data_IF_939726148348
#
_entry.id   IF_939726148348
#
_cell.length_a   1.000
_cell.length_b   1.000
_cell.length_c   1.000
_cell.angle_alpha   90.00
_cell.angle_beta   90.00
_cell.angle_gamma   90.00
#
_symmetry.space_group_name_H-M   'P 1'
#
loop_
_entity.id
_entity.type
_entity.pdbx_description
1 polymer ?
#
# COMPACT_ATOMS: atom_id res chain seq x y z
N UNK A 1 42.39 18.02 51.90
CA UNK A 1 42.50 17.53 50.48
C UNK A 1 41.45 16.57 49.90
N UNK A 2 41.47 15.41 50.72
CA UNK A 2 40.27 14.47 50.45
C UNK A 2 39.07 15.41 49.90
N UNK A 3 38.23 15.94 49.94
CA UNK A 3 36.94 16.52 49.79
C UNK A 3 36.86 16.63 48.10
N UNK A 4 37.70 17.49 47.35
CA UNK A 4 37.81 18.30 46.39
C UNK A 4 37.97 17.17 45.32
N UNK A 5 38.38 16.39 45.31
CA UNK A 5 38.80 14.94 44.85
C UNK A 5 37.64 14.21 44.76
N UNK A 6 36.41 14.22 45.43
CA UNK A 6 35.43 13.37 45.86
C UNK A 6 34.29 14.20 44.70
N UNK A 7 34.20 15.72 44.86
CA UNK A 7 33.54 16.47 43.76
C UNK A 7 33.66 16.13 43.02
N UNK A 8 34.79 16.41 42.55
CA UNK A 8 35.66 16.03 40.62
C UNK A 8 35.12 14.79 39.86
N UNK A 9 35.24 13.68 40.72
CA UNK A 9 34.66 12.08 40.87
C UNK A 9 33.53 12.07 40.27
N UNK A 10 32.59 12.42 41.47
CA UNK A 10 30.97 12.87 41.40
C UNK A 10 30.81 13.65 40.33
N UNK A 11 31.35 15.05 39.27
CA UNK A 11 31.23 15.82 38.20
C UNK A 11 31.49 14.63 37.03
N UNK A 12 32.31 14.12 37.17
CA UNK A 12 32.79 13.60 35.89
C UNK A 12 31.94 11.80 35.66
N UNK A 13 31.49 11.66 36.76
CA UNK A 13 30.21 10.07 36.49
C UNK A 13 28.83 10.69 36.11
N UNK A 14 28.67 12.00 35.95
CA UNK A 14 27.34 12.99 35.66
C UNK A 14 27.25 13.06 34.60
N UNK A 15 28.02 13.19 33.78
CA UNK A 15 28.26 13.83 32.25
C UNK A 15 28.04 12.35 31.05
N UNK A 16 28.69 11.18 31.57
CA UNK A 16 28.48 10.25 30.78
C UNK A 16 27.13 9.60 30.75
N UNK A 17 25.97 10.31 30.96
CA UNK A 17 24.42 9.23 30.61
C UNK A 17 23.26 10.10 29.92
N UNK A 18 23.98 10.79 28.80
CA UNK A 18 23.31 11.69 27.49
C UNK A 18 23.87 11.21 26.45
N UNK A 19 23.52 9.97 26.38
CA UNK A 19 23.86 8.48 24.97
C UNK A 19 22.87 8.27 24.67
N UNK A 20 21.42 9.19 24.66
CA UNK A 20 20.34 8.76 23.39
C UNK A 20 20.34 8.34 22.75
N UNK A 21 20.14 6.57 22.41
CA UNK A 21 20.11 6.20 21.06
C UNK A 21 19.30 6.86 20.67
N UNK A 22 19.10 7.53 19.51
CA UNK A 22 18.17 8.33 18.54
C UNK A 22 17.89 6.98 18.02
N UNK A 23 16.72 5.96 18.43
CA UNK A 23 16.74 4.64 17.67
C UNK A 23 15.78 5.76 16.61
N UNK A 24 16.55 5.77 15.52
CA UNK A 24 15.35 6.02 13.95
C UNK A 24 14.74 4.69 14.09
N UNK A 25 13.52 4.94 14.24
CA UNK A 25 12.06 4.18 14.18
C UNK A 25 12.12 4.55 12.58
N UNK A 26 12.23 3.57 11.89
CA UNK A 26 12.28 3.47 10.38
C UNK A 26 10.55 3.14 10.67
N UNK A 27 9.80 3.58 10.43
CA UNK A 27 8.28 3.15 10.13
C UNK A 27 8.37 2.57 9.24
N UNK A 28 7.78 0.95 9.24
CA UNK A 28 7.64 -0.11 8.49
C UNK A 28 6.95 -0.05 7.17
N UNK A 29 6.12 1.31 7.63
CA UNK A 29 5.47 1.74 6.56
C UNK A 29 6.24 2.41 5.39
N UNK A 30 7.05 3.07 5.61
CA UNK A 30 7.42 4.61 4.78
C UNK A 30 8.00 3.61 3.37
N UNK A 31 8.35 1.92 3.40
CA UNK A 31 8.73 1.40 1.97
C UNK A 31 7.35 1.46 1.22
N UNK A 32 6.61 1.79 2.22
CA UNK A 32 5.07 0.99 1.33
C UNK A 32 4.42 1.77 0.56
N UNK A 33 4.73 3.05 0.67
CA UNK A 33 3.82 4.65 0.16
C UNK A 33 2.84 3.80 -1.34
N UNK A 34 1.64 3.82 -1.21
CA UNK A 34 1.26 3.74 -2.47
C UNK A 34 0.68 5.10 -2.75
N UNK A 35 1.09 5.49 -3.58
CA UNK A 35 0.54 6.97 -4.21
C UNK A 35 -0.77 6.93 -5.63
N UNK A 36 -0.18 5.99 -6.44
CA UNK A 36 -1.32 5.60 -7.32
C UNK A 36 -1.77 3.96 -7.30
N UNK A 37 -3.21 3.55 -7.30
CA UNK A 37 -3.65 2.58 -7.70
C UNK A 37 -4.44 2.53 -9.08
N UNK A 38 -4.03 1.44 -9.84
CA UNK A 38 -5.05 1.59 -11.41
C UNK A 38 -5.67 -0.16 -11.09
N UNK A 39 -6.80 0.07 -11.45
CA UNK A 39 -7.86 -0.96 -11.65
C UNK A 39 -7.60 -1.20 -13.38
N UNK A 40 -6.98 -2.37 -14.06
CA UNK A 40 -7.25 -2.93 -14.64
C UNK A 40 -8.12 -3.96 -15.09
N UNK A 41 -8.94 -3.54 -16.23
CA UNK A 41 -10.26 -4.28 -16.13
C UNK A 41 -10.04 -4.79 -17.48
N UNK A 42 -9.92 -6.51 -17.76
CA UNK A 42 -10.08 -7.27 -19.15
C UNK A 42 -11.46 -7.64 -19.06
N UNK A 43 -12.59 -7.15 -20.36
CA UNK A 43 -13.70 -8.31 -20.39
C UNK A 43 -13.18 -9.62 -20.96
N UNK A 44 -13.62 -10.08 -20.30
CA UNK A 44 -13.50 -11.42 -20.82
C UNK A 44 -13.67 -12.31 -22.37
N UNK A 45 -14.61 -12.10 -22.91
CA UNK A 45 -15.48 -12.21 -24.47
C UNK A 45 -14.83 -11.20 -25.34
N UNK A 46 -14.61 -9.86 -25.33
CA UNK A 46 -13.76 -9.12 -26.11
C UNK A 46 -12.47 -8.99 -26.40
N UNK A 47 -12.00 -8.77 -24.88
CA UNK A 47 -10.38 -8.87 -24.53
C UNK A 47 -10.49 -7.14 -24.46
N UNK A 48 -11.56 -6.49 -24.39
CA UNK A 48 -11.38 -5.12 -24.67
C UNK A 48 -10.52 -4.62 -23.14
N UNK A 49 -9.70 -3.56 -22.80
CA UNK A 49 -8.95 -3.68 -21.46
C UNK A 49 -10.08 -1.84 -21.57
N UNK A 50 -9.96 -1.60 -19.87
CA UNK A 50 -10.06 -0.15 -19.61
C UNK A 50 -9.54 -0.51 -18.08
N UNK A 51 -8.71 1.16 -18.02
CA UNK A 51 -7.69 1.05 -16.98
C UNK A 51 -8.65 2.98 -16.36
N UNK A 52 -8.92 2.43 -15.06
CA UNK A 52 -9.26 3.22 -13.72
C UNK A 52 -8.08 3.74 -12.93
N UNK A 53 -7.96 5.15 -12.64
CA UNK A 53 -6.75 5.25 -11.83
C UNK A 53 -7.18 5.99 -10.85
N UNK A 54 -6.88 5.74 -9.27
CA UNK A 54 -6.58 6.92 -8.08
C UNK A 54 -5.67 7.23 -7.85
N UNK A 55 -5.08 8.93 -7.98
CA UNK A 55 -3.97 8.86 -8.00
C UNK A 55 -3.96 10.15 -7.18
N UNK A 56 -2.90 9.88 -5.81
CA UNK A 56 -2.86 10.83 -4.64
C UNK A 56 -1.15 11.01 -4.68
N UNK A 57 -0.51 11.83 -4.89
CA UNK A 57 0.86 11.76 -5.17
C UNK A 57 1.84 12.62 -3.30
N UNK A 58 0.74 13.24 -2.88
CA UNK A 58 1.06 14.21 -1.29
C UNK A 58 0.62 12.77 -0.50
N UNK A 59 -0.88 12.08 -0.16
CA UNK A 59 -1.10 10.99 0.55
C UNK A 59 -1.63 11.58 1.56
N UNK A 60 -2.51 11.50 2.80
CA UNK A 60 -3.60 11.70 3.29
C UNK A 60 -3.38 12.98 4.04
N UNK A 61 -4.41 14.04 4.08
CA UNK A 61 -3.97 15.29 4.32
C UNK A 61 -3.76 16.12 3.73
N UNK A 62 -3.06 15.96 2.84
CA UNK A 62 -2.60 17.16 1.51
C UNK A 62 -3.13 17.55 0.64
N UNK A 63 -3.27 17.95 -0.79
CA UNK A 63 -4.14 18.00 -1.82
C UNK A 63 -5.10 17.40 -2.11
N UNK A 64 -6.40 17.27 -2.55
CA UNK A 64 -6.95 16.41 -3.11
C UNK A 64 -6.17 15.84 -4.10
N UNK A 65 -6.55 14.20 -3.96
CA UNK A 65 -6.45 13.27 -4.82
C UNK A 65 -6.35 14.09 -6.42
N UNK A 66 -5.28 13.86 -7.58
CA UNK A 66 -5.03 14.44 -8.68
C UNK A 66 -5.73 14.00 -9.83
N UNK A 67 -5.89 12.48 -9.57
CA UNK A 67 -7.15 11.78 -10.26
C UNK A 67 -7.85 10.57 -9.50
N UNK A 68 -9.02 10.58 -10.36
CA UNK A 68 -9.96 9.99 -9.56
C UNK A 68 -10.97 9.16 -10.45
N UNK A 69 -11.06 8.09 -10.92
CA UNK A 69 -11.69 7.49 -11.84
C UNK A 69 -13.10 7.27 -10.92
N UNK A 70 -14.20 7.60 -11.62
CA UNK A 70 -15.22 6.43 -11.48
C UNK A 70 -14.58 5.00 -12.66
N UNK A 71 -15.09 3.47 -12.06
CA UNK A 71 -15.15 2.36 -12.09
C UNK A 71 -16.41 2.11 -13.08
N UNK A 72 -16.78 2.16 -14.27
CA UNK A 72 -17.56 1.66 -14.97
C UNK A 72 -17.75 0.51 -15.73
N UNK A 73 -18.92 -0.53 -15.28
CA UNK A 73 -18.69 -1.93 -15.91
C UNK A 73 -20.40 -2.22 -16.98
N UNK A 74 -20.01 -2.25 -17.85
CA UNK A 74 -21.10 -2.91 -18.95
C UNK A 74 -21.99 -4.39 -17.90
N UNK A 75 -23.22 -3.76 -18.41
CA UNK A 75 -23.71 -5.10 -17.48
C UNK A 75 -24.10 -5.95 -18.31
N UNK A 76 -23.93 -6.93 -17.35
CA UNK A 76 -24.17 -8.92 -17.79
C UNK A 76 -22.27 -8.96 -18.19
N UNK A 77 -21.60 -8.21 -18.28
CA UNK A 77 -19.97 -8.73 -18.26
C UNK A 77 -19.69 -9.24 -17.41
N UNK A 78 -18.20 -9.76 -17.87
CA UNK A 78 -17.45 -10.71 -16.65
C UNK A 78 -16.20 -9.74 -16.94
N UNK A 79 -15.04 -9.37 -16.25
CA UNK A 79 -14.20 -8.78 -16.14
C UNK A 79 -12.80 -9.64 -15.63
N UNK A 80 -11.46 -9.76 -16.13
CA UNK A 80 -10.65 -10.24 -14.93
C UNK A 80 -9.85 -8.88 -14.99
N UNK A 81 -9.67 -8.96 -13.64
CA UNK A 81 -9.24 -7.17 -13.34
C UNK A 81 -7.77 -8.01 -12.43
N UNK A 82 -6.87 -6.83 -12.83
CA UNK A 82 -5.87 -6.57 -12.02
C UNK A 82 -5.41 -5.46 -11.55
N UNK A 83 -5.01 -5.33 -10.34
CA UNK A 83 -4.14 -4.49 -9.87
C UNK A 83 -2.89 -3.83 -10.24
N UNK A 84 -2.65 -2.49 -9.90
CA UNK A 84 -1.12 -1.87 -9.98
C UNK A 84 -1.20 -1.27 -8.41
N UNK A 85 -0.24 -1.49 -7.53
CA UNK A 85 -0.20 -0.53 -6.73
C UNK A 85 1.72 0.25 -7.01
N UNK A 86 0.98 1.47 -7.18
CA UNK A 86 2.49 2.40 -7.46
C UNK A 86 3.34 3.80 -6.51
N UNK A 87 3.90 3.75 -6.46
CA UNK A 87 4.89 4.63 -5.89
C UNK A 87 5.38 5.76 -6.97
N UNK A 88 4.35 7.01 -7.81
CA UNK A 88 5.09 7.78 -8.38
C UNK A 88 5.34 9.25 -7.62
N UNK A 89 5.85 8.64 -6.76
CA UNK A 89 6.44 10.37 -5.90
C UNK A 89 7.50 9.42 -6.23
N UNK A 90 8.50 8.81 -6.59
CA UNK A 90 9.82 8.20 -7.06
C UNK A 90 10.13 7.86 -8.35
N UNK A 91 11.32 8.64 -8.57
CA UNK A 91 11.78 8.49 -9.84
C UNK A 91 13.31 7.09 -9.98
N UNK A 92 13.07 6.24 -10.52
CA UNK A 92 11.91 5.51 -11.63
C UNK A 92 10.52 5.67 -10.51
N UNK A 93 9.53 5.62 -10.89
CA UNK A 93 8.47 4.91 -10.30
C UNK A 93 8.37 3.70 -9.90
N UNK A 94 8.28 3.18 -8.56
CA UNK A 94 8.25 1.87 -7.95
C UNK A 94 7.27 1.19 -7.89
N UNK A 95 7.23 -0.03 -8.18
CA UNK A 95 6.05 -1.18 -8.22
C UNK A 95 5.83 -1.72 -7.01
N UNK A 96 5.10 -1.11 -6.46
CA UNK A 96 4.59 -2.03 -4.86
C UNK A 96 3.61 -3.15 -5.27
N UNK A 97 3.64 -3.40 -6.21
CA UNK A 97 2.67 -4.43 -6.38
C UNK A 97 3.47 -5.37 -6.18
N UNK A 98 5.12 -5.47 -6.56
CA UNK A 98 5.78 -6.58 -5.95
C UNK A 98 5.94 -7.23 -5.34
N UNK A 99 5.94 -5.86 -4.24
CA UNK A 99 6.29 -6.14 -3.05
C UNK A 99 5.10 -6.89 -2.09
N UNK A 100 3.85 -6.62 -2.43
CA UNK A 100 3.13 -6.86 -1.83
C UNK A 100 2.72 -8.30 -2.23
N UNK A 101 3.08 -8.42 -3.86
CA UNK A 101 2.80 -9.82 -3.98
C UNK A 101 3.87 -11.12 -3.29
N UNK A 102 5.22 -10.26 -3.00
CA UNK A 102 6.58 -10.96 -2.70
C UNK A 102 5.93 -11.13 -1.15
N UNK A 103 5.46 -10.54 -0.40
CA UNK A 103 5.14 -10.35 1.29
C UNK A 103 3.43 -10.66 1.56
N UNK A 104 2.80 -11.20 0.24
CA UNK A 104 1.52 -11.86 -0.12
C UNK A 104 0.91 -12.19 1.73
N UNK A 105 1.57 -13.00 2.65
CA UNK A 105 0.99 -13.79 3.90
C UNK A 105 1.36 -12.47 4.86
N UNK A 106 1.49 -11.13 4.69
CA UNK A 106 1.30 -9.84 5.47
C UNK A 106 0.54 -9.45 5.07
N UNK A 107 -0.18 -8.79 3.61
CA UNK A 107 -1.19 -8.65 2.94
C UNK A 107 -2.54 -8.97 2.24
N UNK A 108 -3.68 -7.99 2.57
CA UNK A 108 -5.11 -8.45 2.36
C UNK A 108 -5.45 -7.13 1.50
N UNK A 109 -6.18 -7.71 0.41
CA UNK A 109 -6.87 -6.98 -0.39
C UNK A 109 -8.34 -7.03 -0.70
N UNK A 110 -8.90 -5.72 0.16
CA UNK A 110 -11.04 -5.96 0.44
C UNK A 110 -11.15 -5.56 -0.94
N UNK A 111 -11.91 -6.29 -1.65
CA UNK A 111 -12.61 -5.14 -2.47
C UNK A 111 -14.19 -5.66 -2.50
N UNK A 112 -14.71 -4.78 -2.69
CA UNK A 112 -16.55 -4.46 -2.11
C UNK A 112 -17.15 -3.83 -3.74
N UNK A 113 -18.13 -4.15 -4.15
CA UNK A 113 -19.22 -2.87 -4.57
C UNK A 113 -20.46 -2.95 -3.91
N UNK A 114 -20.50 -1.56 -3.78
CA UNK A 114 -21.88 -1.52 -3.28
C UNK A 114 -23.25 -1.36 -4.33
N UNK A 115 -24.32 -1.44 -3.19
CA UNK A 115 -25.70 -1.94 -3.87
C UNK A 115 -25.77 -3.34 -4.91
N UNK A 116 -24.57 -4.10 -4.79
CA UNK A 116 -24.56 -5.13 -5.69
C UNK A 116 -24.20 -4.71 -7.35
N UNK A 117 -24.34 -3.85 -7.51
CA UNK A 117 -23.73 -3.80 -8.99
C UNK A 117 -22.63 -4.38 -9.74
N UNK A 118 -21.61 -5.30 -8.81
CA UNK A 118 -20.40 -6.14 -9.17
C UNK A 118 -20.70 -7.22 -8.21
N UNK A 119 -20.22 -8.82 -8.68
CA UNK A 119 -19.73 -9.71 -8.00
C UNK A 119 -18.29 -9.85 -7.81
N UNK A 120 -17.59 -9.61 -7.13
CA UNK A 120 -15.97 -9.97 -6.79
C UNK A 120 -15.71 -11.40 -6.59
N UNK A 121 -15.03 -12.01 -7.24
CA UNK A 121 -14.78 -13.76 -6.54
C UNK A 121 -12.95 -14.07 -7.37
N UNK A 122 -12.81 -14.93 -7.57
CA UNK A 122 -11.47 -15.99 -7.94
C UNK A 122 -10.18 -14.77 -8.04
N UNK A 123 -10.14 -14.33 -6.34
CA UNK A 123 -9.14 -14.03 -6.01
C UNK A 123 -8.01 -14.63 -5.53
N UNK A 124 -7.03 -14.14 -6.55
CA UNK A 124 -5.75 -14.84 -6.42
C UNK A 124 -5.17 -14.69 -4.81
N UNK A 125 -4.54 -16.19 -4.15
CA UNK A 125 -4.38 -16.48 -2.93
C UNK A 125 -2.70 -16.07 -2.90
N UNK A 126 -2.11 -15.80 -1.62
CA UNK A 126 -1.21 -15.77 -0.68
C UNK A 126 -0.05 -16.57 -0.90
N UNK A 127 1.09 -17.31 -0.21
CA UNK A 127 1.93 -18.71 0.01
C UNK A 127 0.95 -19.86 0.60
N UNK A 128 0.10 -18.93 1.25
CA UNK A 128 -0.23 -19.78 2.58
C UNK A 128 -1.72 -20.55 2.18
N UNK A 129 -2.17 -20.21 0.99
CA UNK A 129 -3.74 -20.15 0.74
C UNK A 129 -4.79 -19.29 0.66
N UNK A 130 -4.43 -18.06 1.20
CA UNK A 130 -5.53 -17.36 1.71
C UNK A 130 -5.73 -15.80 0.79
N UNK A 131 -7.15 -15.47 0.60
CA UNK A 131 -7.11 -14.33 -0.53
C UNK A 131 -6.00 -13.54 -0.28
N UNK A 132 -5.26 -13.06 -1.19
CA UNK A 132 -4.36 -11.53 -1.43
C UNK A 132 -4.94 -10.49 -2.31
N UNK A 133 -5.69 -10.94 -3.58
CA UNK A 133 -6.57 -10.02 -4.10
C UNK A 133 -6.04 -9.34 -4.96
N UNK A 134 -4.66 -9.12 -5.02
CA UNK A 134 -3.96 -8.40 -6.18
C UNK A 134 -4.86 -8.98 -8.14
N UNK A 135 -5.36 -9.83 -8.12
CA UNK A 135 -6.07 -10.44 -9.34
C UNK A 135 -7.35 -11.04 -8.55
N UNK A 136 -8.72 -10.63 -9.53
CA UNK A 136 -9.82 -11.79 -9.30
C UNK A 136 -10.70 -11.49 -10.26
N UNK A 137 -11.74 -12.03 -10.06
CA UNK A 137 -13.41 -11.78 -11.37
C UNK A 137 -14.44 -10.57 -10.87
N UNK A 138 -14.13 -10.04 -11.97
CA UNK A 138 -15.92 -9.50 -11.91
C UNK A 138 -16.84 -9.16 -12.58
N UNK A 139 -17.90 -9.60 -11.94
CA UNK A 139 -19.12 -10.05 -12.65
C UNK A 139 -19.90 -8.93 -12.49
N UNK A 140 -20.13 -7.56 -13.70
CA UNK A 140 -21.58 -6.82 -13.48
C UNK A 140 -22.64 -7.53 -13.39
N UNK A 141 -23.91 -6.75 -12.83
CA UNK A 141 -24.82 -7.37 -12.47
C UNK A 141 -25.56 -6.73 -13.88
N UNK A 142 -27.05 -7.84 -14.27
CA UNK A 142 -27.65 -7.73 -15.11
C UNK A 142 -28.51 -6.73 -15.45
#
# INVERSE_FOLDING_TARGET
>A
MRKKNLYVTLSFMLMLSIVGCKKDTVDPNESELITTVKVVLTEKVSGTQSIFEFKDLDGVGGAAPSKFDEIILARGKVYDCKLQLLNESKTPVDDITLEVTAEGVDHQIYLSASNALAAVSNLNNDAKGLPLGITSTWTAAA
#
